data_IF_396810066914
#
_entry.id   IF_396810066914
#
_cell.length_a   1.000
_cell.length_b   1.000
_cell.length_c   1.000
_cell.angle_alpha   90.00
_cell.angle_beta   90.00
_cell.angle_gamma   90.00
#
_symmetry.space_group_name_H-M   'P 1'
#
loop_
_entity.id
_entity.type
_entity.pdbx_description
1 polymer ?
#
# COMPACT_ATOMS: atom_id res chain seq x y z
N UNK A 1 17.00 3.20 20.60
CA UNK A 1 16.40 4.06 19.76
C UNK A 1 16.39 3.71 18.58
N UNK A 2 15.05 3.26 17.82
CA UNK A 2 15.15 2.76 16.36
C UNK A 2 14.72 3.85 15.61
N UNK A 3 15.32 4.23 14.33
CA UNK A 3 14.44 4.86 13.13
C UNK A 3 13.74 4.61 12.52
N UNK A 4 12.63 4.89 12.14
CA UNK A 4 11.87 4.25 11.00
C UNK A 4 11.68 5.71 9.45
N UNK A 5 11.97 5.64 8.59
CA UNK A 5 12.22 6.36 7.49
C UNK A 5 10.64 5.80 6.57
N UNK A 6 9.33 6.51 6.63
CA UNK A 6 9.10 6.23 5.54
C UNK A 6 9.09 6.78 4.43
N UNK A 7 9.33 6.92 2.78
CA UNK A 7 8.82 7.88 1.70
C UNK A 7 7.48 7.19 1.21
N UNK A 8 6.58 8.71 2.00
CA UNK A 8 5.10 8.42 1.06
C UNK A 8 5.24 9.22 -0.15
N UNK A 9 3.67 8.92 -0.89
CA UNK A 9 3.61 10.01 -1.69
C UNK A 9 4.08 11.26 -1.76
N UNK A 10 2.90 11.86 0.02
CA UNK A 10 2.45 13.35 0.19
C UNK A 10 3.54 14.01 1.23
N UNK A 11 4.16 13.19 1.82
CA UNK A 11 5.52 13.33 3.14
C UNK A 11 6.31 12.35 3.02
N UNK A 12 7.62 12.61 2.91
CA UNK A 12 8.47 11.81 4.36
C UNK A 12 8.39 11.80 5.75
N UNK A 13 8.00 10.45 6.28
CA UNK A 13 7.70 10.16 7.87
C UNK A 13 8.58 9.86 8.49
N UNK A 14 9.11 10.19 9.59
CA UNK A 14 9.96 9.95 10.71
C UNK A 14 9.21 8.95 11.86
N UNK A 15 9.47 7.99 12.07
CA UNK A 15 9.24 7.53 13.27
C UNK A 15 10.56 7.06 14.58
N UNK A 16 10.97 7.78 15.28
CA UNK A 16 11.66 7.22 16.09
C UNK A 16 11.01 6.37 17.39
N UNK A 17 11.30 5.31 18.07
CA UNK A 17 10.71 4.23 19.12
C UNK A 17 12.01 3.37 19.53
N UNK A 18 11.29 3.10 20.69
CA UNK A 18 12.06 2.26 21.19
C UNK A 18 10.99 0.78 22.17
N UNK A 19 11.48 -0.60 21.18
CA UNK A 19 10.36 -1.52 22.08
C UNK A 19 8.87 -1.15 21.51
N UNK A 20 7.72 -1.32 21.81
CA UNK A 20 6.76 -1.05 21.28
C UNK A 20 6.56 0.59 22.07
N UNK A 21 6.96 1.51 21.93
CA UNK A 21 6.64 3.13 22.45
C UNK A 21 7.39 3.62 21.52
N UNK A 22 6.24 4.69 20.91
CA UNK A 22 6.46 5.65 19.77
C UNK A 22 7.39 6.83 20.80
N UNK A 23 8.32 7.14 20.69
CA UNK A 23 8.99 8.61 21.23
C UNK A 23 8.55 10.20 20.84
N UNK A 24 8.91 9.53 19.62
CA UNK A 24 8.76 10.86 18.47
C UNK A 24 8.82 10.59 16.76
N UNK A 25 7.75 11.86 16.24
CA UNK A 25 7.67 11.31 15.23
C UNK A 25 8.08 13.02 14.39
N UNK A 26 8.37 12.71 13.63
CA UNK A 26 8.87 14.22 12.38
C UNK A 26 8.01 13.69 10.73
N UNK A 27 7.53 15.37 10.55
CA UNK A 27 6.99 14.64 8.69
C UNK A 27 7.30 16.23 8.03
N UNK A 28 7.79 15.87 6.83
CA UNK A 28 7.68 16.79 5.78
C UNK A 28 6.99 16.44 4.80
N UNK A 29 6.27 17.32 4.12
CA UNK A 29 5.37 17.35 2.55
C UNK A 29 6.15 17.31 1.32
N UNK A 30 5.65 16.85 0.61
CA UNK A 30 5.97 16.56 -0.77
C UNK A 30 5.28 16.91 -1.40
N UNK A 31 5.77 17.50 -2.76
CA UNK A 31 5.21 18.06 -4.23
C UNK A 31 5.23 16.80 -4.75
N UNK A 32 3.88 16.38 -5.90
CA UNK A 32 4.03 15.64 -6.85
C UNK A 32 3.55 16.67 -7.97
N UNK A 33 5.21 16.15 -8.68
CA UNK A 33 4.56 16.59 -10.59
C UNK A 33 3.37 15.85 -11.39
N UNK A 34 2.79 17.03 -12.15
CA UNK A 34 1.86 16.16 -13.19
C UNK A 34 2.23 17.01 -14.47
N UNK A 35 3.01 16.05 -14.77
CA UNK A 35 3.54 17.23 -16.50
C UNK A 35 2.31 17.29 -17.42
N UNK A 36 1.53 15.79 -17.36
CA UNK A 36 0.63 15.49 -18.15
C UNK A 36 -0.80 15.06 -17.83
N UNK A 37 -1.69 15.11 -18.28
CA UNK A 37 -2.80 14.04 -17.57
C UNK A 37 -2.82 12.84 -17.54
N UNK A 38 -2.45 12.41 -16.36
CA UNK A 38 -2.77 10.60 -15.76
C UNK A 38 -1.02 10.81 -15.32
N UNK A 39 -0.14 11.72 -15.40
CA UNK A 39 0.99 11.25 -15.42
C UNK A 39 1.58 11.57 -13.53
N UNK A 40 2.24 10.90 -13.05
CA UNK A 40 2.97 11.41 -11.92
C UNK A 40 4.15 11.19 -11.65
N UNK A 41 5.01 12.35 -11.27
CA UNK A 41 6.54 12.40 -11.48
C UNK A 41 7.15 12.55 -9.58
N UNK A 42 7.83 12.52 -9.02
CA UNK A 42 8.52 12.67 -8.43
C UNK A 42 10.62 12.86 -8.23
N UNK A 43 10.86 14.13 -8.44
CA UNK A 43 12.46 14.05 -7.98
C UNK A 43 12.95 13.39 -7.06
N UNK A 44 13.74 12.44 -6.93
CA UNK A 44 14.42 11.77 -6.28
C UNK A 44 15.43 12.39 -5.04
N UNK A 45 15.95 13.56 -5.27
CA UNK A 45 16.63 14.43 -4.50
C UNK A 45 15.54 14.96 -3.43
N UNK A 46 14.23 15.04 -3.84
CA UNK A 46 13.00 15.91 -2.93
C UNK A 46 13.39 15.29 -1.82
N UNK A 47 13.14 13.27 -2.21
CA UNK A 47 13.01 13.21 -1.14
C UNK A 47 14.32 12.86 0.04
N UNK A 48 15.30 12.83 -0.36
CA UNK A 48 16.68 12.83 0.77
C UNK A 48 16.17 14.10 1.19
N UNK A 49 16.06 15.38 0.57
CA UNK A 49 16.35 16.45 1.02
C UNK A 49 15.07 16.47 2.25
N UNK A 50 14.01 16.15 1.77
CA UNK A 50 12.86 15.91 3.15
C UNK A 50 13.17 15.24 3.95
N UNK A 51 14.16 14.31 4.19
CA UNK A 51 14.40 12.95 4.72
C UNK A 51 15.65 14.12 5.87
N UNK A 52 16.63 14.77 5.43
CA UNK A 52 17.34 15.41 5.94
C UNK A 52 16.94 16.74 6.51
N UNK A 53 15.70 17.36 6.51
CA UNK A 53 14.66 18.33 6.81
C UNK A 53 14.29 17.42 8.37
N UNK A 54 13.57 16.34 7.54
CA UNK A 54 12.93 15.80 8.73
C UNK A 54 13.62 15.32 10.15
N UNK A 55 15.45 14.87 9.61
CA UNK A 55 15.90 14.59 11.12
C UNK A 55 16.58 16.07 11.63
N UNK A 56 16.52 16.94 10.76
CA UNK A 56 16.59 18.31 11.36
C UNK A 56 15.46 18.33 12.51
N UNK A 57 14.16 18.61 12.12
CA UNK A 57 13.10 18.52 13.01
C UNK A 57 12.98 17.66 14.31
N UNK A 58 13.65 16.25 13.84
CA UNK A 58 13.44 15.05 15.12
C UNK A 58 14.62 15.60 15.85
N UNK A 59 15.78 16.31 15.49
CA UNK A 59 17.08 16.44 16.46
C UNK A 59 16.77 17.27 17.69
N UNK A 60 16.02 18.40 17.13
CA UNK A 60 15.15 18.86 18.18
C UNK A 60 14.58 18.42 19.60
N UNK A 61 14.18 17.02 19.14
CA UNK A 61 13.31 16.71 20.33
C UNK A 61 14.27 15.41 20.97
N UNK A 62 15.18 14.48 20.39
CA UNK A 62 15.59 13.55 20.82
C UNK A 62 17.19 13.62 20.19
N UNK A 63 17.88 12.81 21.12
CA UNK A 63 19.36 12.65 20.71
C UNK A 63 19.41 11.97 19.40
N UNK A 64 19.98 12.29 18.14
CA UNK A 64 20.41 11.17 16.75
C UNK A 64 21.13 10.24 17.52
N UNK A 65 22.38 10.41 17.88
CA UNK A 65 23.30 9.70 18.44
C UNK A 65 22.60 8.73 19.29
N UNK A 66 21.89 8.42 19.65
CA UNK A 66 20.95 7.60 20.99
C UNK A 66 20.54 6.85 19.84
N UNK A 67 20.38 7.16 18.93
CA UNK A 67 19.67 5.91 17.40
C UNK A 67 20.97 4.53 17.53
N UNK A 68 20.69 3.58 17.67
CA UNK A 68 21.17 2.35 17.16
C UNK A 68 21.01 1.88 15.90
N UNK A 69 19.85 1.71 15.40
CA UNK A 69 19.87 1.44 13.47
C UNK A 69 18.65 1.87 12.95
N UNK A 70 18.63 2.12 11.80
CA UNK A 70 17.89 2.98 10.40
C UNK A 70 17.01 1.81 10.07
N UNK A 71 15.46 1.48 9.98
CA UNK A 71 14.87 0.73 8.88
C UNK A 71 13.83 2.42 7.88
N UNK A 72 13.31 1.03 6.33
CA UNK A 72 13.71 1.78 5.15
C UNK A 72 11.69 1.71 5.32
N UNK A 73 11.50 2.51 4.87
CA UNK A 73 10.06 2.05 4.36
C UNK A 73 9.45 3.11 2.93
N UNK A 74 8.59 2.60 2.03
CA UNK A 74 8.40 3.88 1.03
C UNK A 74 7.27 3.32 -0.01
N UNK A 75 6.65 4.32 -0.33
CA UNK A 75 5.54 3.90 -1.85
C UNK A 75 6.29 3.23 -2.52
N UNK A 76 5.66 1.96 -3.15
CA UNK A 76 5.79 0.87 -3.93
C UNK A 76 6.21 1.25 -5.28
N UNK A 77 6.19 0.67 -6.21
CA UNK A 77 6.25 1.03 -7.21
C UNK A 77 6.87 1.96 -8.53
N UNK A 78 7.29 2.98 -7.27
CA UNK A 78 7.77 4.22 -8.04
C UNK A 78 9.45 3.60 -8.76
N UNK A 79 9.28 4.69 -9.88
CA UNK A 79 10.85 3.76 -11.39
C UNK A 79 11.98 4.85 -10.81
N UNK A 80 13.09 4.68 -10.08
CA UNK A 80 14.11 5.80 -9.86
C UNK A 80 15.07 4.60 -10.98
N UNK A 81 15.52 5.71 -11.69
CA UNK A 81 16.59 5.06 -12.70
C UNK A 81 17.56 6.10 -12.89
N UNK A 82 18.93 5.14 -13.30
CA UNK A 82 20.05 5.19 -12.24
C UNK A 82 20.92 5.56 -13.47
N UNK A 83 21.85 6.11 -13.97
CA UNK A 83 22.85 6.13 -14.63
C UNK A 83 24.20 5.11 -13.92
N UNK A 84 25.03 4.85 -14.76
CA UNK A 84 27.26 4.47 -14.14
C UNK A 84 27.08 5.24 -13.03
N UNK A 85 26.41 5.98 -13.14
CA UNK A 85 27.34 7.33 -11.46
C UNK A 85 26.41 6.88 -10.11
N UNK A 86 25.28 6.34 -10.51
CA UNK A 86 24.05 6.17 -9.22
C UNK A 86 23.46 7.47 -9.21
N UNK A 87 23.49 8.14 -10.33
CA UNK A 87 22.35 9.64 -10.69
C UNK A 87 21.34 9.70 -11.25
N UNK A 88 20.26 9.92 -10.65
CA UNK A 88 18.62 10.20 -11.23
C UNK A 88 18.78 10.30 -13.01
N UNK A 89 18.43 9.65 -13.46
CA UNK A 89 18.66 10.36 -14.95
C UNK A 89 17.22 11.06 -15.80
N UNK A 90 16.31 11.08 -14.80
CA UNK A 90 14.82 11.59 -14.93
C UNK A 90 14.26 11.71 -13.64
N UNK A 91 13.52 12.25 -13.15
CA UNK A 91 11.99 11.90 -11.98
C UNK A 91 11.58 11.17 -12.47
N UNK A 92 11.58 10.12 -10.98
CA UNK A 92 10.79 8.77 -10.55
C UNK A 92 9.23 9.06 -11.43
N UNK A 93 8.82 7.99 -12.15
CA UNK A 93 7.37 7.49 -12.42
C UNK A 93 6.84 6.85 -11.23
N UNK A 94 6.27 7.78 -10.66
CA UNK A 94 4.88 7.00 -9.53
C UNK A 94 4.05 5.95 -9.61
N UNK A 95 3.35 5.61 -8.85
CA UNK A 95 2.76 4.46 -8.30
C UNK A 95 1.05 4.88 -9.17
N UNK A 96 0.68 5.67 -8.92
CA UNK A 96 -0.35 6.57 -9.94
C UNK A 96 -0.11 6.78 -10.88
N UNK A 97 0.54 6.80 -11.88
CA UNK A 97 1.25 7.10 -13.07
C UNK A 97 0.25 6.01 -13.79
N UNK A 98 0.00 6.78 -15.26
CA UNK A 98 -1.29 5.65 -16.36
C UNK A 98 -0.51 5.98 -17.51
N UNK A 99 0.67 6.36 -17.91
CA UNK A 99 1.05 6.61 -19.09
C UNK A 99 1.11 5.12 -19.44
N UNK A 100 1.91 4.51 -18.98
CA UNK A 100 2.32 2.81 -20.09
C UNK A 100 0.92 1.52 -19.88
N UNK A 101 -0.28 2.44 -20.29
CA UNK A 101 -1.25 1.19 -20.60
C UNK A 101 -1.12 0.38 -21.55
N UNK A 102 -0.59 0.64 -22.65
CA UNK A 102 -0.19 -0.16 -24.23
C UNK A 102 0.74 -1.52 -23.45
N UNK A 103 1.91 -0.85 -22.59
CA UNK A 103 2.90 -1.15 -22.47
C UNK A 103 2.75 -2.60 -21.28
N UNK A 104 1.36 -2.64 -20.50
CA UNK A 104 0.80 -3.70 -19.68
C UNK A 104 -0.06 -4.75 -20.77
N UNK A 105 -0.30 -4.53 -21.95
CA UNK A 105 -1.04 -5.45 -22.77
C UNK A 105 0.35 -6.40 -23.26
N UNK A 106 1.34 -5.52 -24.37
CA UNK A 106 2.56 -5.81 -24.62
C UNK A 106 3.27 -6.75 -23.43
N UNK A 107 3.38 -6.09 -22.44
CA UNK A 107 4.19 -7.98 -21.53
C UNK A 107 2.60 -8.98 -21.23
N UNK A 108 1.60 -8.89 -21.24
CA UNK A 108 1.03 -9.93 -20.89
C UNK A 108 0.72 -10.91 -22.22
N UNK A 109 0.83 -10.00 -23.57
CA UNK A 109 1.18 -10.97 -24.46
C UNK A 109 2.67 -11.76 -24.36
N UNK A 110 3.88 -11.02 -24.19
CA UNK A 110 4.93 -11.51 -24.41
C UNK A 110 5.45 -12.50 -23.37
N UNK A 111 4.66 -12.23 -21.86
CA UNK A 111 4.80 -13.40 -20.91
C UNK A 111 3.27 -13.84 -20.36
N UNK A 112 2.81 -14.38 -21.22
CA UNK A 112 1.72 -14.96 -20.32
C UNK A 112 1.34 -15.48 -18.96
N UNK A 113 2.29 -16.11 -18.56
CA UNK A 113 2.48 -16.57 -16.78
C UNK A 113 3.14 -15.57 -16.06
N UNK A 114 3.29 -14.02 -16.56
CA UNK A 114 3.70 -12.98 -15.56
C UNK A 114 2.80 -12.91 -14.30
N UNK A 115 1.32 -12.76 -14.37
CA UNK A 115 0.72 -13.04 -13.40
C UNK A 115 0.48 -13.94 -12.40
N UNK A 116 0.98 -14.95 -12.69
CA UNK A 116 1.09 -16.42 -11.36
C UNK A 116 2.57 -16.29 -11.01
N UNK A 117 3.86 -15.89 -11.95
CA UNK A 117 5.23 -15.28 -11.38
C UNK A 117 4.79 -14.20 -10.42
N UNK A 118 5.00 -13.08 -10.66
CA UNK A 118 4.78 -11.81 -10.48
C UNK A 118 3.55 -11.76 -9.14
N UNK A 119 2.81 -12.58 -9.08
CA UNK A 119 1.56 -12.33 -8.11
C UNK A 119 0.73 -11.75 -8.29
N UNK A 120 0.61 -10.86 -9.57
CA UNK A 120 -0.48 -10.06 -10.10
C UNK A 120 0.16 -9.67 -11.68
N UNK A 121 -1.35 -9.23 -12.17
CA UNK A 121 -1.29 -8.64 -13.99
C UNK A 121 -0.58 -7.44 -13.62
N UNK A 122 0.15 -7.56 -15.14
CA UNK A 122 0.52 -6.03 -15.18
C UNK A 122 -0.27 -4.85 -15.49
N UNK A 123 -0.15 -3.73 -14.16
CA UNK A 123 -1.09 -2.71 -14.35
C UNK A 123 -0.16 -1.31 -14.19
N UNK A 124 -0.61 -0.30 -14.74
CA UNK A 124 0.25 0.70 -15.59
C UNK A 124 1.28 1.66 -14.62
N UNK A 125 0.80 1.60 -13.44
CA UNK A 125 1.58 2.10 -11.82
C UNK A 125 2.07 1.06 -11.35
N UNK A 126 2.97 -0.48 -12.05
CA UNK A 126 3.64 -1.01 -11.80
C UNK A 126 5.42 -0.35 -12.50
N UNK A 127 5.91 -0.69 -12.04
CA UNK A 127 7.88 -0.53 -12.36
C UNK A 127 8.13 -1.05 -13.86
N UNK A 128 7.88 -2.47 -13.97
CA UNK A 128 8.10 -2.97 -15.24
C UNK A 128 7.31 -2.04 -16.47
N UNK A 129 6.17 -2.28 -16.82
CA UNK A 129 5.34 -1.63 -17.84
C UNK A 129 6.07 0.18 -18.10
N UNK A 130 6.93 0.68 -17.15
CA UNK A 130 7.31 2.24 -17.16
C UNK A 130 8.77 1.68 -17.81
N UNK A 131 9.30 0.74 -17.30
CA UNK A 131 10.61 0.93 -18.22
C UNK A 131 10.63 0.47 -19.48
N UNK A 132 9.27 -0.38 -20.11
CA UNK A 132 9.15 -0.52 -21.46
C UNK A 132 8.40 0.82 -21.91
N UNK A 133 7.90 1.59 -21.19
CA UNK A 133 7.09 2.87 -21.54
C UNK A 133 8.84 3.38 -22.17
N UNK A 134 9.69 4.06 -21.18
CA UNK A 134 10.98 4.44 -21.31
C UNK A 134 11.71 3.98 -22.36
N UNK A 135 11.55 2.74 -23.07
CA UNK A 135 12.36 2.69 -23.68
C UNK A 135 11.82 2.43 -25.11
N UNK A 136 10.51 2.74 -25.03
CA UNK A 136 9.49 3.83 -26.24
C UNK A 136 9.58 4.96 -26.69
N UNK A 137 9.38 5.93 -25.85
CA UNK A 137 9.52 7.08 -25.91
C UNK A 137 10.64 7.98 -25.54
N UNK A 138 11.33 7.64 -24.85
CA UNK A 138 12.60 8.07 -24.22
C UNK A 138 14.14 7.57 -24.67
N UNK A 139 14.08 6.88 -25.50
CA UNK A 139 15.06 5.82 -25.69
C UNK A 139 16.62 6.33 -25.69
N UNK A 140 16.75 7.56 -25.83
CA UNK A 140 18.01 8.58 -25.25
C UNK A 140 18.15 7.97 -23.76
N UNK A 141 17.19 8.53 -22.65
CA UNK A 141 17.50 7.70 -21.45
C UNK A 141 17.25 6.97 -21.01
N UNK A 142 16.39 5.26 -22.03
CA UNK A 142 16.68 4.44 -21.38
C UNK A 142 18.47 4.19 -22.25
N UNK A 143 19.35 4.06 -22.83
CA UNK A 143 20.50 3.77 -23.91
C UNK A 143 21.48 4.54 -22.02
N UNK A 144 20.78 5.03 -20.82
CA UNK A 144 21.94 5.74 -20.48
C UNK A 144 21.59 4.79 -18.98
N UNK A 145 20.39 3.81 -18.83
CA UNK A 145 19.89 2.93 -17.52
C UNK A 145 21.43 2.05 -17.09
N UNK A 146 21.53 1.94 -16.18
CA UNK A 146 22.46 1.32 -15.76
C UNK A 146 22.15 0.63 -14.22
N UNK A 147 20.93 1.27 -13.26
CA UNK A 147 20.65 0.41 -12.23
C UNK A 147 19.08 1.09 -12.18
N UNK A 148 18.03 0.43 -11.54
CA UNK A 148 16.72 0.69 -11.00
C UNK A 148 16.55 -0.12 -9.47
N UNK A 149 15.83 1.56 -9.05
CA UNK A 149 15.94 1.84 -7.55
C UNK A 149 14.32 1.67 -7.34
N UNK A 150 13.84 1.09 -6.25
CA UNK A 150 13.17 2.07 -5.89
C UNK A 150 12.61 3.10 -4.92
N UNK A 151 11.87 3.62 -4.40
CA UNK A 151 11.97 5.43 -3.66
C UNK A 151 12.59 5.14 -1.95
N UNK A 152 12.15 3.91 -1.74
CA UNK A 152 12.88 3.79 -0.25
C UNK A 152 14.40 2.76 -0.65
N UNK A 153 14.77 2.69 -1.29
CA UNK A 153 15.94 1.98 -1.96
C UNK A 153 16.83 3.19 -2.39
N UNK A 154 16.46 4.12 -2.84
CA UNK A 154 17.10 5.50 -3.07
C UNK A 154 17.81 5.99 -1.68
N UNK A 155 17.06 6.18 -0.99
CA UNK A 155 16.99 6.57 0.04
C UNK A 155 17.98 5.74 1.31
N UNK A 156 18.15 4.42 0.91
CA UNK A 156 18.77 3.54 1.08
C UNK A 156 20.66 3.60 0.54
N UNK A 157 20.59 3.93 -0.78
CA UNK A 157 21.59 4.50 -1.52
C UNK A 157 22.59 5.73 -1.37
N UNK A 158 21.27 6.59 -0.67
CA UNK A 158 21.97 7.95 -0.05
C UNK A 158 22.77 7.89 0.89
N UNK A 159 22.07 6.97 2.22
CA UNK A 159 22.30 6.84 3.52
C UNK A 159 23.73 5.53 3.61
N UNK A 160 23.82 4.77 2.90
CA UNK A 160 24.86 3.71 3.04
C UNK A 160 25.69 3.58 1.71
N UNK A 161 25.71 4.02 0.29
CA UNK A 161 26.12 3.79 -0.62
C UNK A 161 26.25 2.62 -1.39
N UNK A 162 25.17 1.91 -0.96
CA UNK A 162 24.94 0.34 -1.59
C UNK A 162 23.65 0.30 -2.60
N UNK A 163 23.92 -0.50 -3.63
CA UNK A 163 22.28 -1.01 -4.52
C UNK A 163 21.91 -1.94 -3.39
N UNK A 164 20.55 -2.10 -2.79
CA UNK A 164 20.33 -3.02 -2.05
C UNK A 164 18.39 -2.62 -2.06
N UNK A 165 17.98 -3.88 -2.29
CA UNK A 165 16.21 -3.75 -2.26
C UNK A 165 16.05 -5.22 -1.16
N UNK A 166 14.50 -5.25 -1.15
CA UNK A 166 13.67 -5.72 0.17
C UNK A 166 12.74 -6.84 -1.01
N UNK A 167 12.19 -8.19 -0.25
CA UNK A 167 11.47 -9.04 -1.27
C UNK A 167 10.37 -8.71 -1.54
N UNK A 168 9.59 -7.35 -0.42
CA UNK A 168 8.29 -6.84 -0.50
C UNK A 168 8.32 -6.04 -1.12
N UNK A 169 9.13 -5.03 -1.53
CA UNK A 169 9.20 -3.73 -2.17
C UNK A 169 9.88 -3.99 -3.61
N UNK A 170 10.54 -5.11 -3.98
CA UNK A 170 10.79 -5.70 -5.16
C UNK A 170 9.32 -6.73 -5.88
N UNK A 171 9.35 -7.16 -4.72
CA UNK A 171 7.30 -7.29 -5.51
C UNK A 171 6.74 -6.58 -6.28
N UNK A 172 6.68 -5.46 -5.93
CA UNK A 172 5.83 -4.35 -6.60
C UNK A 172 6.46 -3.77 -8.26
N UNK A 173 7.87 -4.32 -8.54
CA UNK A 173 8.46 -4.16 -9.82
C UNK A 173 7.71 -5.43 -11.11
N UNK A 174 7.19 -5.88 -10.69
CA UNK A 174 6.52 -7.35 -11.62
C UNK A 174 7.86 -8.38 -12.03
N UNK A 175 9.12 -7.83 -11.98
CA UNK A 175 10.72 -8.22 -12.00
C UNK A 175 10.74 -9.69 -11.12
N UNK A 176 10.35 -9.65 -9.87
CA UNK A 176 10.11 -10.76 -8.55
C UNK A 176 9.74 -11.87 -9.03
N UNK A 177 10.30 -13.31 -9.28
CA UNK A 177 9.56 -14.48 -9.04
C UNK A 177 9.32 -14.96 -7.32
N UNK A 178 7.93 -14.60 -7.14
CA UNK A 178 7.27 -14.26 -5.48
C UNK A 178 7.50 -15.56 -4.94
N UNK A 179 7.72 -16.43 -5.75
CA UNK A 179 8.19 -17.99 -4.92
C UNK A 179 9.12 -18.40 -4.83
N UNK A 180 10.02 -17.58 -5.53
CA UNK A 180 11.51 -18.01 -5.33
C UNK A 180 12.04 -16.87 -4.06
N UNK A 181 11.33 -15.18 -4.05
CA UNK A 181 12.06 -14.31 -3.82
C UNK A 181 13.24 -13.99 -4.43
N UNK A 182 13.19 -13.84 -6.07
CA UNK A 182 14.72 -13.59 -6.37
C UNK A 182 13.89 -13.41 -8.09
N UNK A 183 15.12 -12.32 -8.36
CA UNK A 183 14.59 -11.91 -9.95
C UNK A 183 14.04 -12.71 -10.92
N UNK A 184 13.20 -12.55 -11.79
CA UNK A 184 12.72 -13.60 -12.74
C UNK A 184 13.93 -13.20 -13.87
N UNK A 185 14.45 -14.17 -14.58
CA UNK A 185 15.25 -13.72 -16.00
C UNK A 185 13.90 -13.77 -16.45
N UNK A 186 12.91 -14.69 -16.77
CA UNK A 186 11.92 -14.52 -18.43
C UNK A 186 11.29 -13.37 -18.06
N UNK A 187 10.96 -12.48 -16.75
CA UNK A 187 10.26 -11.69 -16.91
C UNK A 187 11.06 -10.43 -17.55
N UNK A 188 12.26 -10.41 -16.72
CA UNK A 188 13.48 -9.15 -16.94
C UNK A 188 13.56 -9.43 -18.81
N UNK A 189 13.82 -10.73 -19.37
CA UNK A 189 14.23 -10.69 -20.86
C UNK A 189 12.99 -9.91 -21.37
N UNK A 190 11.52 -10.19 -21.36
CA UNK A 190 10.37 -10.08 -21.51
C UNK A 190 10.24 -8.85 -21.96
N UNK A 191 10.92 -7.86 -20.92
CA UNK A 191 11.19 -6.30 -20.87
C UNK A 191 12.28 -6.00 -21.10
N UNK A 192 13.41 -6.35 -22.03
CA UNK A 192 14.43 -6.21 -21.72
C UNK A 192 15.18 -5.25 -21.15
N UNK A 193 14.71 -5.61 -19.51
CA UNK A 193 15.97 -5.43 -18.30
C UNK A 193 16.80 -6.35 -17.86
N UNK A 194 18.33 -5.62 -18.18
CA UNK A 194 19.67 -6.57 -17.99
C UNK A 194 18.99 -7.17 -16.12
N UNK A 195 19.69 -8.18 -15.86
CA UNK A 195 19.44 -8.17 -14.54
C UNK A 195 20.15 -7.66 -13.42
N UNK A 196 21.45 -7.15 -14.16
CA UNK A 196 22.29 -6.32 -13.46
C UNK A 196 22.10 -5.02 -12.83
N UNK A 197 21.08 -4.24 -13.77
CA UNK A 197 20.56 -3.85 -13.40
C UNK A 197 19.16 -3.36 -12.28
N UNK A 198 19.24 -4.57 -12.31
CA UNK A 198 18.41 -4.95 -10.68
C UNK A 198 19.17 -4.93 -9.33
N UNK A 199 18.72 -4.45 -8.22
CA UNK A 199 19.77 -4.88 -6.66
C UNK A 199 19.66 -6.00 -6.36
N UNK A 200 20.62 -5.97 -5.39
CA UNK A 200 20.46 -7.42 -4.80
C UNK A 200 19.17 -7.27 -3.87
N UNK A 201 18.54 -8.62 -3.40
CA UNK A 201 17.16 -9.04 -2.69
C UNK A 201 18.15 -9.30 -1.85
N UNK A 202 16.97 -8.57 0.08
CA UNK A 202 17.11 -8.89 0.82
C UNK A 202 16.21 -9.21 1.84
N UNK A 203 15.98 -9.85 2.85
CA UNK A 203 14.72 -9.67 3.67
C UNK A 203 14.71 -8.10 4.84
N UNK A 204 13.58 -7.87 5.09
CA UNK A 204 13.52 -6.15 5.60
C UNK A 204 14.77 -6.02 6.60
N UNK A 205 14.65 -6.97 7.80
CA UNK A 205 15.50 -7.08 9.14
C UNK A 205 17.07 -7.22 8.75
N UNK A 206 17.40 -7.15 7.36
CA UNK A 206 18.60 -7.54 7.26
C UNK A 206 19.62 -6.49 6.79
N UNK A 207 20.52 -6.38 7.82
CA UNK A 207 21.47 -5.26 7.61
C UNK A 207 22.19 -4.81 6.40
N UNK A 208 21.94 -4.04 5.44
CA UNK A 208 22.43 -3.97 3.87
C UNK A 208 23.80 -2.69 3.64
N UNK A 209 23.80 -1.97 4.94
CA UNK A 209 24.56 -1.01 4.98
C UNK A 209 25.29 -0.26 6.17
N UNK A 210 26.03 0.62 6.00
CA UNK A 210 25.94 1.42 7.51
C UNK A 210 26.21 3.13 6.91
N UNK A 211 25.28 3.88 8.01
CA UNK A 211 25.92 5.27 7.38
C UNK A 211 26.86 5.50 6.94
N UNK A 212 27.25 6.53 5.90
CA UNK A 212 28.37 6.70 5.28
C UNK A 212 28.78 8.10 6.28
N UNK A 213 30.27 8.53 5.98
CA UNK A 213 30.69 10.23 6.38
C UNK A 213 30.20 11.05 6.08
N UNK A 214 30.01 10.95 4.78
CA UNK A 214 29.55 12.02 3.76
C UNK A 214 27.48 11.93 4.23
N UNK A 215 26.74 10.73 4.47
CA UNK A 215 25.45 11.32 4.59
C UNK A 215 25.33 11.65 6.25
N UNK A 216 26.30 10.94 6.98
CA UNK A 216 26.08 11.85 8.51
C UNK A 216 26.56 13.44 8.30
N UNK A 217 27.17 13.83 7.69
CA UNK A 217 27.63 15.19 7.50
C UNK A 217 26.14 16.29 7.00
N UNK A 218 25.44 15.30 6.06
CA UNK A 218 24.20 15.81 5.85
C UNK A 218 22.94 15.97 6.54
N UNK A 219 23.09 14.56 6.97
CA UNK A 219 21.71 14.20 8.27
C UNK A 219 21.83 14.67 9.49
N UNK A 220 23.09 14.20 10.25
CA UNK A 220 23.31 14.47 11.68
C UNK A 220 23.55 13.17 11.98
N UNK A 221 22.88 12.09 11.50
CA UNK A 221 23.34 10.58 11.92
C UNK A 221 24.34 10.27 12.36
N UNK A 222 24.56 9.35 13.18
CA UNK A 222 26.30 8.47 13.56
C UNK A 222 26.49 8.34 12.44
N UNK A 223 27.65 8.45 11.94
CA UNK A 223 28.66 7.36 10.81
C UNK A 223 28.54 5.95 11.10
N UNK A 224 28.66 4.81 10.50
CA UNK A 224 28.42 3.83 10.62
C UNK A 224 27.74 3.14 11.59
N UNK A 225 26.28 4.02 12.00
CA UNK A 225 24.87 3.48 11.91
C UNK A 225 24.74 2.51 11.41
N UNK A 226 23.90 1.43 11.52
CA UNK A 226 23.11 0.21 10.66
C UNK A 226 22.20 1.07 9.96
N UNK A 227 22.46 0.39 8.75
CA UNK A 227 20.67 0.51 7.51
C UNK A 227 20.20 -0.79 7.78
N UNK A 228 19.11 -1.42 7.91
CA UNK A 228 18.36 -2.28 7.26
C UNK A 228 17.40 -2.49 5.98
N UNK A 229 17.49 -3.63 5.10
CA UNK A 229 16.66 -2.83 3.69
C UNK A 229 15.50 -2.83 3.94
N UNK A 230 14.55 -2.83 5.17
CA UNK A 230 12.83 -2.48 5.44
C UNK A 230 12.03 -3.08 4.14
N UNK A 231 10.84 -2.22 3.65
CA UNK A 231 10.28 -2.83 2.78
C UNK A 231 9.54 -1.90 2.47
N UNK A 232 8.61 -2.12 1.25
CA UNK A 232 7.04 -1.28 0.78
C UNK A 232 6.31 -1.13 1.76
N UNK A 233 5.53 -0.22 2.02
CA UNK A 233 4.74 0.93 2.76
C UNK A 233 3.48 -0.29 3.70
N UNK A 234 2.95 -1.37 2.44
CA UNK A 234 1.82 -2.13 2.74
C UNK A 234 2.74 -3.51 3.65
N UNK A 235 3.75 -3.72 3.08
CA UNK A 235 4.56 -4.74 4.10
C UNK A 235 5.10 -4.19 5.74
N UNK A 236 5.68 -2.83 5.46
CA UNK A 236 6.16 -2.08 7.05
C UNK A 236 4.98 -1.68 7.33
N UNK A 237 3.47 -1.79 6.75
CA UNK A 237 2.73 -1.23 7.52
C UNK A 237 1.80 -2.43 8.51
N UNK A 238 1.80 -3.51 7.56
CA UNK A 238 1.69 -5.20 8.63
C UNK A 238 2.25 -5.03 9.68
N UNK A 239 4.10 -4.75 9.49
CA UNK A 239 5.03 -5.31 10.33
C UNK A 239 4.47 -4.41 11.65
N UNK A 240 3.52 -2.85 11.47
CA UNK A 240 3.17 -2.15 12.58
C UNK A 240 2.13 -2.61 13.07
N UNK A 241 1.40 -3.32 12.68
CA UNK A 241 0.16 -4.37 13.19
C UNK A 241 0.57 -5.52 13.67
N UNK A 242 1.86 -6.54 13.32
CA UNK A 242 1.81 -7.91 13.81
C UNK A 242 1.46 -8.57 12.96
N UNK A 243 0.78 -7.83 11.59
CA UNK A 243 -0.22 -8.72 10.89
C UNK A 243 1.64 -9.64 9.60
N UNK A 244 2.00 -10.29 10.20
CA UNK A 244 3.19 -11.06 9.99
C UNK A 244 3.65 -12.22 9.68
N UNK A 245 1.91 -13.14 10.32
CA UNK A 245 1.76 -14.47 10.61
C UNK A 245 0.87 -14.93 9.30
N UNK A 246 0.37 -16.48 9.20
CA UNK A 246 -0.96 -16.72 8.83
C UNK A 246 -1.52 -16.34 9.87
N UNK A 247 -3.17 -16.34 9.19
CA UNK A 247 -4.23 -16.15 10.42
C UNK A 247 -4.28 -14.49 10.86
N UNK A 248 -3.40 -13.56 10.76
CA UNK A 248 -3.70 -12.37 10.80
C UNK A 248 -3.55 -11.00 9.52
N UNK A 249 -4.07 -10.07 9.62
CA UNK A 249 -4.89 -9.50 8.50
C UNK A 249 -5.27 -7.71 9.06
N UNK A 250 -5.56 -6.87 8.10
CA UNK A 250 -6.27 -6.07 8.35
C UNK A 250 -6.79 -5.24 7.01
N UNK A 251 -7.78 -4.15 7.72
CA UNK A 251 -8.53 -3.34 6.50
C UNK A 251 -8.00 -2.03 6.45
N UNK A 252 -7.56 -1.44 5.26
CA UNK A 252 -7.23 0.17 5.34
C UNK A 252 -8.16 1.07 4.75
N UNK A 253 -8.90 1.97 5.17
CA UNK A 253 -10.22 3.00 5.26
C UNK A 253 -9.49 4.16 4.67
N UNK A 254 -8.75 4.41 4.13
CA UNK A 254 -8.39 5.82 3.70
C UNK A 254 -9.04 6.04 2.36
N UNK A 255 -8.70 7.38 1.65
CA UNK A 255 -9.33 7.52 0.62
C UNK A 255 -9.57 6.19 -1.01
N UNK A 256 -8.40 5.24 -0.88
CA UNK A 256 -8.85 4.09 -1.28
C UNK A 256 -8.57 3.22 -0.13
N UNK A 257 -8.76 1.89 -0.63
CA UNK A 257 -9.32 0.41 -0.01
C UNK A 257 -8.53 -0.61 0.24
N UNK A 258 -7.91 -0.93 0.56
CA UNK A 258 -7.11 -2.30 1.33
C UNK A 258 -7.58 -3.37 1.89
N UNK A 259 -7.44 -4.48 1.72
CA UNK A 259 -7.54 -5.23 2.72
C UNK A 259 -6.03 -6.49 2.61
N UNK A 260 -5.70 -6.39 3.42
CA UNK A 260 -3.94 -7.41 3.42
C UNK A 260 -4.61 -8.50 4.84
N UNK A 261 -3.74 -9.35 3.86
CA UNK A 261 -4.02 -10.73 5.14
C UNK A 261 -2.41 -11.43 4.73
N UNK A 262 -1.45 -12.00 5.57
CA UNK A 262 -0.26 -12.58 5.86
C UNK A 262 -0.62 -14.03 5.75
N UNK A 263 0.50 -14.33 4.80
CA UNK A 263 0.46 -16.03 4.75
C UNK A 263 1.85 -16.83 4.82
N UNK A 264 1.82 -18.12 4.77
CA UNK A 264 3.00 -18.45 4.92
C UNK A 264 3.55 -19.02 3.62
N UNK A 265 2.36 -19.17 2.45
CA UNK A 265 2.20 -19.91 1.16
C UNK A 265 2.03 -18.67 0.44
N UNK A 266 2.30 -18.98 -0.17
CA UNK A 266 2.37 -17.68 -2.10
C UNK A 266 1.14 -18.67 -2.78
N UNK A 267 0.38 -17.69 -2.82
CA UNK A 267 -1.36 -18.15 -3.17
C UNK A 267 -1.72 -17.06 -4.27
N UNK A 268 -1.00 -16.81 -5.56
CA UNK A 268 -1.80 -15.82 -6.81
C UNK A 268 -3.50 -15.98 -7.08
N UNK A 269 -3.91 -14.90 -7.10
CA UNK A 269 -4.83 -14.91 -7.88
C UNK A 269 -5.48 -13.78 -8.79
N UNK A 270 -4.01 -13.80 -9.99
CA UNK A 270 -3.73 -12.17 -10.67
C UNK A 270 -5.71 -12.34 -11.59
N UNK A 271 -6.16 -13.03 -11.60
CA UNK A 271 -7.67 -13.09 -12.48
C UNK A 271 -8.72 -12.06 -11.41
N UNK A 272 -8.62 -12.26 -10.06
CA UNK A 272 -9.07 -11.16 -9.25
C UNK A 272 -8.17 -9.70 -9.05
N UNK A 273 -7.19 -9.90 -9.62
CA UNK A 273 -6.62 -8.01 -8.99
C UNK A 273 -6.20 -8.25 -7.76
N UNK A 274 -5.92 -9.58 -7.30
CA UNK A 274 -5.31 -9.73 -6.00
C UNK A 274 -4.38 -9.79 -6.04
N UNK A 275 -3.10 -9.13 -5.37
CA UNK A 275 -2.20 -8.85 -5.40
C UNK A 275 -1.36 -9.83 -4.17
N UNK A 276 -0.89 -10.94 -4.64
CA UNK A 276 0.04 -12.00 -4.02
C UNK A 276 1.71 -11.86 -3.83
N UNK A 277 2.13 -11.09 -2.81
CA UNK A 277 3.18 -10.74 -2.96
C UNK A 277 4.24 -11.22 -1.49
N UNK A 278 5.66 -11.36 -2.24
CA UNK A 278 6.55 -11.61 -1.01
C UNK A 278 6.11 -10.38 0.05
N UNK A 279 6.57 -11.07 1.51
CA UNK A 279 6.52 -10.15 2.87
C UNK A 279 8.28 -9.24 2.88
N UNK A 280 8.07 -8.78 3.85
CA UNK A 280 9.97 -8.36 3.93
C UNK A 280 10.32 -9.13 4.61
N UNK A 281 9.34 -9.69 5.36
CA UNK A 281 10.04 -10.89 6.46
C UNK A 281 10.26 -12.21 5.22
N UNK A 282 11.47 -13.19 5.74
CA UNK A 282 11.53 -14.06 5.11
C UNK A 282 10.34 -15.09 5.72
N UNK A 283 10.41 -16.19 4.71
CA UNK A 283 9.50 -17.15 4.25
C UNK A 283 7.57 -17.07 4.33
N UNK A 284 7.54 -15.60 3.58
CA UNK A 284 6.21 -14.95 4.27
C UNK A 284 5.79 -14.24 2.86
N UNK A 285 4.43 -14.42 2.67
CA UNK A 285 3.83 -13.42 1.91
C UNK A 285 2.74 -13.23 2.50
N UNK A 286 1.85 -12.33 1.21
CA UNK A 286 0.97 -11.78 1.84
C UNK A 286 -0.71 -11.91 0.32
N UNK A 287 -1.45 -11.61 0.33
CA UNK A 287 -2.44 -11.18 -0.43
C UNK A 287 -2.99 -9.88 -0.18
N UNK A 288 -3.23 -9.11 -0.97
CA UNK A 288 -3.88 -7.63 -0.79
C UNK A 288 -4.67 -7.85 -1.91
N UNK A 289 -6.00 -7.08 -1.77
CA UNK A 289 -7.10 -6.38 -2.12
C UNK A 289 -6.63 -4.97 -2.26
N UNK A 290 -6.48 -4.03 -3.43
CA UNK A 290 -5.86 -3.01 -3.53
C UNK A 290 -6.97 -2.22 -4.37
N UNK A 291 -8.25 -1.63 -3.58
CA UNK A 291 -9.34 -0.83 -3.90
C UNK A 291 -9.32 0.41 -4.40
N UNK A 292 -9.91 1.38 -5.44
CA UNK A 292 -9.68 2.43 -5.59
C UNK A 292 -10.68 3.48 -4.63
N UNK A 293 -12.15 2.32 -4.07
CA UNK A 293 -12.63 3.17 -3.32
C UNK A 293 -12.83 2.67 -1.42
N UNK A 294 -12.08 3.11 -1.36
CA UNK A 294 -12.10 3.07 0.24
C UNK A 294 -13.18 4.31 0.57
N UNK A 295 -12.87 4.88 1.83
CA UNK A 295 -13.69 5.79 2.62
C UNK A 295 -13.81 7.38 1.86
N UNK A 296 -13.33 7.60 0.39
CA UNK A 296 -13.55 8.45 -0.74
C UNK A 296 -15.39 8.77 -0.80
N UNK A 297 -16.07 7.97 -1.10
CA UNK A 297 -17.40 8.00 -0.97
C UNK A 297 -17.92 8.59 -0.39
N UNK A 298 -17.84 8.60 0.84
CA UNK A 298 -18.34 9.33 2.07
C UNK A 298 -17.82 10.75 1.72
N UNK A 299 -17.13 11.12 1.56
CA UNK A 299 -16.36 12.72 1.70
C UNK A 299 -16.93 13.36 -0.10
N UNK A 300 -16.95 12.47 -1.36
CA UNK A 300 -17.79 13.08 -2.53
C UNK A 300 -18.99 12.94 -2.35
N UNK A 301 -19.57 12.13 -1.62
CA UNK A 301 -21.14 12.49 -1.28
C UNK A 301 -21.64 13.82 -0.20
N UNK A 302 -20.56 14.21 0.42
CA UNK A 302 -20.77 14.76 1.33
C UNK A 302 -20.44 16.70 0.68
N UNK A 303 -19.16 16.43 -0.09
CA UNK A 303 -19.32 17.58 -1.13
C UNK A 303 -20.75 17.79 -1.80
N UNK A 304 -21.16 16.48 -2.18
CA UNK A 304 -22.20 17.15 -2.85
C UNK A 304 -23.40 17.50 -2.42
N UNK A 305 -23.73 17.22 -0.65
CA UNK A 305 -24.84 17.60 -0.16
C UNK A 305 -24.47 18.80 0.91
N UNK A 306 -23.34 19.44 0.45
CA UNK A 306 -22.64 20.00 1.72
C UNK A 306 -22.76 19.67 3.14
N UNK A 307 -22.15 18.18 3.48
CA UNK A 307 -21.85 17.65 4.69
C UNK A 307 -20.11 17.64 4.59
N UNK A 308 -20.07 17.48 5.83
CA UNK A 308 -18.45 16.97 6.21
C UNK A 308 -18.82 15.37 6.43
N UNK A 309 -17.37 15.15 6.18
CA UNK A 309 -17.44 13.29 6.23
C UNK A 309 -17.99 12.43 7.81
N UNK A 310 -18.11 13.14 8.71
CA UNK A 310 -18.48 13.15 10.24
C UNK A 310 -20.63 13.69 9.70
N UNK A 311 -20.58 13.84 9.59
CA UNK A 311 -22.32 14.75 9.04
C UNK A 311 -22.97 13.57 8.25
N UNK A 312 -22.34 12.85 7.22
CA UNK A 312 -22.26 11.82 6.31
C UNK A 312 -23.25 10.33 7.15
N UNK A 313 -21.98 10.06 7.80
CA UNK A 313 -22.16 9.52 8.93
C UNK A 313 -22.64 9.07 9.66
N UNK A 314 -23.16 10.28 10.46
CA UNK A 314 -24.41 10.41 11.43
C UNK A 314 -25.87 10.33 11.06
N UNK A 315 -25.95 11.21 9.74
CA UNK A 315 -27.05 10.95 9.11
C UNK A 315 -27.49 9.71 8.75
N UNK A 316 -26.03 8.74 8.32
CA UNK A 316 -26.22 7.40 7.97
C UNK A 316 -26.66 6.42 8.56
N UNK A 317 -26.13 6.58 10.23
CA UNK A 317 -26.71 5.74 11.33
C UNK A 317 -28.16 6.13 12.20
N UNK A 318 -29.23 6.86 11.25
CA UNK A 318 -30.17 7.60 11.54
C UNK A 318 -31.60 6.23 10.86
N UNK A 319 -31.12 6.29 10.09
CA UNK A 319 -31.83 5.27 9.07
C UNK A 319 -30.76 3.85 8.98
N UNK A 320 -32.18 2.74 8.80
CA UNK A 320 -31.74 1.40 8.21
C UNK A 320 -33.27 0.55 7.76
N UNK A 321 -32.66 -0.02 7.01
CA UNK A 321 -33.97 -1.15 6.74
C UNK A 321 -33.53 -1.30 4.77
N UNK A 322 -34.60 -2.45 4.04
CA UNK A 322 -34.41 -2.97 2.86
C UNK A 322 -34.72 -1.75 1.63
N UNK A 323 -35.44 -0.69 2.05
CA UNK A 323 -35.98 0.43 1.15
C UNK A 323 -34.82 1.08 0.65
N UNK A 324 -33.78 1.16 1.17
CA UNK A 324 -32.30 2.04 0.80
C UNK A 324 -32.31 2.17 -0.36
N UNK A 325 -32.14 2.64 -1.31
CA UNK A 325 -31.25 3.33 -2.40
C UNK A 325 -29.44 2.10 -2.36
N UNK A 326 -29.44 1.43 -3.62
CA UNK A 326 -28.38 0.97 -3.41
C UNK A 326 -27.12 1.58 -4.50
N UNK A 327 -26.15 1.93 -3.76
CA UNK A 327 -24.97 2.92 -4.32
C UNK A 327 -23.77 1.99 -5.03
N UNK A 328 -23.26 2.01 -6.37
CA UNK A 328 -22.34 1.75 -6.84
C UNK A 328 -20.79 2.74 -6.68
N UNK A 329 -20.19 2.63 -5.81
CA UNK A 329 -19.23 3.64 -5.44
C UNK A 329 -17.91 4.31 -6.38
N UNK A 330 -18.11 3.36 -7.70
CA UNK A 330 -16.97 3.10 -8.81
C UNK A 330 -16.67 4.86 -9.50
N UNK A 331 -16.30 5.28 -8.44
CA UNK A 331 -16.71 6.93 -8.96
C UNK A 331 -15.19 7.23 -10.11
N UNK A 332 -14.47 6.47 -10.13
CA UNK A 332 -13.32 6.73 -11.33
C UNK A 332 -12.82 5.19 -11.55
N UNK A 333 -13.69 4.26 -11.72
CA UNK A 333 -13.27 2.70 -12.01
C UNK A 333 -13.08 1.73 -10.40
N UNK A 334 -13.01 0.65 -11.00
CA UNK A 334 -12.32 -0.23 -9.79
C UNK A 334 -11.33 -1.31 -10.53
N UNK A 335 -9.99 -1.64 -9.13
CA UNK A 335 -9.12 -2.55 -9.29
C UNK A 335 -9.21 -3.74 -8.87
N UNK A 336 -9.12 -4.26 -7.87
CA UNK A 336 -9.49 -5.73 -7.09
C UNK A 336 -11.28 -5.47 -6.43
N UNK A 337 -11.71 -5.94 -6.73
CA UNK A 337 -11.39 -7.71 -7.58
C UNK A 337 -11.49 -7.63 -8.90
N UNK A 338 -12.34 -6.32 -9.54
CA UNK A 338 -12.93 -6.10 -10.62
C UNK A 338 -11.82 -6.09 -11.82
N UNK A 339 -10.93 -5.64 -11.56
CA UNK A 339 -10.88 -4.98 -12.93
C UNK A 339 -11.48 -3.78 -14.28
N UNK A 340 -12.13 -3.31 -13.81
CA UNK A 340 -12.86 -2.72 -14.20
C UNK A 340 -12.59 -0.88 -14.24
N UNK A 341 -11.87 -0.19 -14.96
CA UNK A 341 -11.21 1.08 -15.18
C UNK A 341 -12.65 1.76 -15.88
N UNK A 342 -13.34 1.18 -16.30
CA UNK A 342 -14.50 2.00 -17.42
C UNK A 342 -15.97 1.74 -16.43
N UNK A 343 -16.10 1.04 -15.15
CA UNK A 343 -17.05 1.80 -14.88
C UNK A 343 -17.42 2.51 -13.97
N UNK A 344 -18.94 3.23 -13.49
CA UNK A 344 -18.74 4.68 -12.88
C UNK A 344 -19.97 4.53 -12.14
N UNK A 345 -19.91 5.06 -10.85
CA UNK A 345 -21.32 5.41 -9.96
C UNK A 345 -22.21 5.54 -10.33
N UNK A 346 -23.31 4.59 -9.45
CA UNK A 346 -24.75 4.79 -9.99
C UNK A 346 -25.47 4.40 -8.71
N UNK A 347 -26.82 5.20 -8.39
CA UNK A 347 -27.60 5.30 -7.50
C UNK A 347 -29.06 4.13 -8.31
N UNK A 348 -29.21 3.29 -7.69
CA UNK A 348 -30.59 2.73 -7.80
C UNK A 348 -31.88 2.71 -6.76
N UNK A 349 -33.01 2.78 -7.14
CA UNK A 349 -33.89 2.47 -6.64
C UNK A 349 -34.37 3.75 -5.31
N UNK A 350 -33.99 5.08 -5.90
CA UNK A 350 -34.37 6.01 -5.59
C UNK A 350 -36.15 6.31 -5.99
N UNK A 351 -36.80 6.80 -4.78
CA UNK A 351 -38.04 7.18 -4.89
C UNK A 351 -38.18 8.98 -4.15
N UNK A 352 -39.76 8.96 -4.60
CA UNK A 352 -39.48 10.26 -4.21
C UNK A 352 -39.84 10.85 -3.01
N UNK A 353 -39.23 9.60 -1.86
CA UNK A 353 -39.44 9.76 -0.32
C UNK A 353 -38.48 9.27 0.29
N UNK A 354 -37.46 9.00 -1.16
CA UNK A 354 -35.57 8.72 -0.52
C UNK A 354 -35.42 10.37 -0.21
N UNK A 355 -35.12 10.09 1.36
CA UNK A 355 -34.18 11.11 1.83
C UNK A 355 -32.55 11.62 2.18
N UNK A 356 -32.16 12.32 2.29
CA UNK A 356 -30.62 12.47 2.33
C UNK A 356 -29.49 11.65 3.28
N UNK A 357 -30.49 11.43 4.08
CA UNK A 357 -30.30 10.37 5.44
C UNK A 357 -30.34 8.90 4.52
N UNK A 358 -30.85 8.51 4.01
CA UNK A 358 -30.94 7.08 3.10
C UNK A 358 -29.66 7.16 1.80
N UNK A 359 -29.48 8.34 1.64
CA UNK A 359 -28.44 8.55 0.44
C UNK A 359 -27.42 8.32 1.16
N UNK A 360 -26.77 8.81 1.88
CA UNK A 360 -25.92 8.84 3.26
C UNK A 360 -25.63 7.38 3.71
N UNK A 361 -26.25 6.71 3.98
CA UNK A 361 -26.81 5.37 3.95
C UNK A 361 -26.06 4.27 2.99
N UNK A 362 -26.93 4.31 1.98
CA UNK A 362 -26.65 3.73 0.72
C UNK A 362 -24.71 3.98 0.48
N UNK A 363 -24.75 5.07 0.84
CA UNK A 363 -22.93 5.38 0.58
C UNK A 363 -21.71 4.72 1.28
N UNK A 364 -22.51 4.63 2.86
CA UNK A 364 -21.80 3.72 3.68
C UNK A 364 -21.58 2.29 3.63
N UNK A 365 -22.73 1.99 3.04
CA UNK A 365 -23.06 0.57 2.90
C UNK A 365 -22.03 -0.08 1.80
N UNK A 366 -22.02 0.88 0.49
CA UNK A 366 -21.74 0.07 -0.55
C UNK A 366 -19.58 0.06 -0.48
N UNK A 367 -19.36 0.55 0.82
CA UNK A 367 -17.72 0.70 0.75
C UNK A 367 -17.89 -0.93 1.88
N UNK A 368 -19.06 -0.94 2.55
CA UNK A 368 -18.93 -2.48 3.50
C UNK A 368 -18.86 -3.63 1.96
N UNK A 369 -19.75 -3.34 1.03
CA UNK A 369 -20.12 -4.21 0.00
C UNK A 369 -18.80 -4.56 -1.00
N UNK A 370 -17.46 -3.27 -0.72
CA UNK A 370 -16.57 -3.21 -1.57
C UNK A 370 -15.77 -4.29 -0.98
N UNK A 371 -15.51 -4.04 -0.09
CA UNK A 371 -15.11 -5.03 1.43
C UNK A 371 -15.54 -6.65 1.18
N UNK A 372 -16.50 -7.07 1.25
CA UNK A 372 -17.15 -8.41 1.33
C UNK A 372 -16.65 -8.71 0.19
N UNK A 373 -16.80 -7.87 -1.52
CA UNK A 373 -16.47 -8.37 -3.05
C UNK A 373 -14.82 -8.65 -2.41
N UNK A 374 -14.00 -7.45 -2.14
CA UNK A 374 -12.69 -7.90 -1.73
C UNK A 374 -12.39 -9.25 -1.38
N UNK A 375 -13.05 -9.50 -0.07
CA UNK A 375 -12.75 -10.86 1.06
C UNK A 375 -13.07 -11.67 0.75
N UNK A 376 -14.11 -12.18 -0.60
CA UNK A 376 -14.45 -13.54 -1.03
C UNK A 376 -13.13 -13.94 -2.48
N UNK A 377 -12.40 -12.84 -3.04
CA UNK A 377 -11.46 -12.85 -3.88
C UNK A 377 -10.23 -13.00 -3.02
N UNK A 378 -10.44 -13.72 -1.57
CA UNK A 378 -8.90 -14.41 -1.01
C UNK A 378 -9.57 -15.90 -0.99
N UNK A 379 -10.92 -16.30 -0.90
CA UNK A 379 -11.16 -17.72 -1.09
C UNK A 379 -10.74 -18.04 0.65
N UNK A 380 -10.21 -19.30 0.74
CA UNK A 380 -9.98 -19.91 2.04
C UNK A 380 -8.97 -19.24 2.81
N UNK A 381 -8.18 -18.64 2.39
CA UNK A 381 -7.10 -17.50 2.95
C UNK A 381 -8.05 -16.77 3.89
N UNK A 382 -9.28 -15.58 3.64
CA UNK A 382 -10.28 -15.02 4.37
C UNK A 382 -11.01 -15.62 5.58
N UNK A 383 -11.09 -17.24 5.33
CA UNK A 383 -11.82 -17.72 6.11
C UNK A 383 -11.28 -18.21 7.26
N UNK A 384 -9.70 -18.64 7.43
CA UNK A 384 -8.52 -18.82 8.51
C UNK A 384 -8.49 -17.61 9.76
N UNK A 385 -8.96 -16.02 9.29
CA UNK A 385 -8.83 -14.95 10.14
C UNK A 385 -9.64 -15.46 11.44
N UNK A 386 -9.55 -14.88 12.63
CA UNK A 386 -9.80 -14.97 13.65
C UNK A 386 -10.35 -13.40 13.32
N UNK A 387 -9.54 -12.67 13.52
CA UNK A 387 -10.44 -11.17 12.70
C UNK A 387 -9.40 -10.03 12.41
N UNK A 388 -9.82 -9.34 11.97
CA UNK A 388 -8.74 -7.92 11.07
C UNK A 388 -8.78 -6.64 11.97
N UNK A 389 -7.70 -5.95 11.55
CA UNK A 389 -7.38 -4.59 11.96
C UNK A 389 -7.87 -3.72 11.20
N UNK A 390 -8.51 -2.74 11.62
CA UNK A 390 -8.81 -1.54 10.67
C UNK A 390 -8.04 0.09 11.36
N UNK A 391 -7.72 0.28 9.74
CA UNK A 391 -6.85 1.47 9.88
C UNK A 391 -7.19 2.30 8.89
N UNK A 392 -6.89 3.95 9.11
CA UNK A 392 -7.33 4.89 8.70
C UNK A 392 -8.02 5.38 8.89
N UNK A 393 -8.38 6.89 8.13
CA UNK A 393 -9.56 7.52 8.57
C UNK A 393 -10.89 7.01 8.47
N UNK A 394 -11.49 6.33 7.97
CA UNK A 394 -12.43 5.11 7.75
C UNK A 394 -12.64 4.48 8.87
N UNK A 395 -12.13 3.98 9.72
CA UNK A 395 -12.05 3.50 10.90
C UNK A 395 -12.42 3.82 12.21
N UNK A 396 -12.14 5.52 11.96
CA UNK A 396 -13.05 6.10 12.60
C UNK A 396 -14.71 5.98 13.17
N UNK A 397 -15.34 5.42 11.93
CA UNK A 397 -17.12 5.26 11.87
C UNK A 397 -16.92 3.73 12.36
N UNK A 398 -17.90 3.83 13.98
CA UNK A 398 -18.18 2.46 14.28
C UNK A 398 -19.48 1.82 12.98
N UNK A 399 -20.56 3.03 13.01
CA UNK A 399 -21.28 2.31 11.75
C UNK A 399 -20.16 1.63 10.63
N UNK A 400 -19.50 2.11 9.83
CA UNK A 400 -18.60 1.30 8.83
C UNK A 400 -17.91 0.41 9.45
N UNK A 401 -17.68 -0.07 10.49
CA UNK A 401 -16.84 -1.00 10.95
C UNK A 401 -18.02 -2.15 11.44
N UNK A 402 -19.22 -1.81 12.13
CA UNK A 402 -20.26 -2.83 12.17
C UNK A 402 -20.35 -3.25 10.71
N UNK A 403 -20.97 -2.61 10.10
CA UNK A 403 -21.14 -2.74 8.84
C UNK A 403 -20.15 -3.78 7.72
N UNK A 404 -18.80 -3.66 8.19
CA UNK A 404 -17.92 -4.42 7.42
C UNK A 404 -17.60 -5.53 8.30
N UNK A 405 -17.88 -5.86 9.30
CA UNK A 405 -17.75 -7.20 10.19
C UNK A 405 -18.44 -8.01 10.03
N UNK A 406 -20.00 -7.37 9.76
CA UNK A 406 -21.52 -8.01 9.35
C UNK A 406 -21.23 -8.23 8.01
N UNK A 407 -20.65 -7.60 7.08
CA UNK A 407 -20.50 -8.68 5.46
C UNK A 407 -19.16 -9.23 5.21
N UNK A 408 -18.27 -9.32 6.05
CA UNK A 408 -17.43 -10.18 5.87
C UNK A 408 -17.41 -11.38 6.64
N UNK A 409 -18.47 -11.48 7.49
CA UNK A 409 -18.43 -12.35 8.92
C UNK A 409 -17.43 -12.73 10.06
N UNK A 410 -16.35 -11.14 9.93
CA UNK A 410 -15.32 -11.36 11.11
C UNK A 410 -15.63 -10.64 11.87
N UNK A 411 -14.68 -10.66 12.97
CA UNK A 411 -14.58 -8.85 14.05
C UNK A 411 -13.88 -8.50 13.66
N UNK A 412 -14.11 -7.00 13.51
CA UNK A 412 -13.37 -6.00 13.08
C UNK A 412 -13.00 -5.55 14.47
N UNK A 413 -11.07 -5.25 14.70
CA UNK A 413 -10.87 -4.67 15.74
C UNK A 413 -9.82 -3.52 15.03
N UNK A 414 -10.51 -2.20 16.54
CA UNK A 414 -9.81 -0.81 16.38
C UNK A 414 -8.41 -1.05 16.90
N UNK A 415 -7.18 -1.20 16.56
CA UNK A 415 -5.79 -1.08 17.24
C UNK A 415 -5.22 0.68 17.99
N UNK A 416 -4.97 0.78 19.23
CA UNK A 416 -4.12 1.56 19.59
C UNK A 416 -3.03 2.13 18.74
N UNK A 417 -3.11 3.04 18.29
CA UNK A 417 -1.99 3.62 17.58
C UNK A 417 -1.49 3.22 16.24
N UNK A 418 -2.77 3.10 15.48
CA UNK A 418 -2.99 2.73 14.28
C UNK A 418 -2.36 4.14 13.07
N UNK A 419 -2.55 5.14 13.76
CA UNK A 419 -1.83 6.37 12.84
C UNK A 419 -0.18 6.14 12.70
N UNK A 420 0.62 5.54 13.49
CA UNK A 420 2.03 5.43 13.36
C UNK A 420 2.82 4.72 12.06
N UNK A 421 1.56 4.33 11.16
CA UNK A 421 1.66 3.41 10.04
C UNK A 421 2.78 2.79 9.59
N UNK A 422 3.44 2.80 8.22
CA UNK A 422 5.03 2.33 7.61
C UNK A 422 6.71 2.43 8.44
N UNK A 423 6.35 3.70 8.70
CA UNK A 423 7.22 4.23 9.10
C UNK A 423 8.00 3.51 10.41
N UNK A 424 6.88 3.27 11.67
CA UNK A 424 6.78 2.08 12.56
C UNK A 424 7.08 1.03 12.26
N UNK A 425 6.72 0.25 11.76
CA UNK A 425 6.92 -0.90 10.89
C UNK A 425 8.70 -0.70 10.77
N UNK A 426 9.39 0.05 9.95
CA UNK A 426 10.44 0.23 9.36
C UNK A 426 11.62 0.15 10.87
N UNK A 427 10.56 1.20 12.04
CA UNK A 427 11.83 0.98 13.32
C UNK A 427 11.71 -0.49 13.96
N UNK A 428 10.56 -1.14 13.93
CA UNK A 428 10.70 -2.52 14.09
C UNK A 428 11.23 -3.24 13.35
N UNK A 429 11.48 -3.33 12.51
CA UNK A 429 12.52 -4.30 11.42
C UNK A 429 13.82 -3.81 11.87
N UNK A 430 14.28 -2.26 12.09
CA UNK A 430 15.66 -1.99 12.39
C UNK A 430 16.17 -2.48 13.82
N UNK A 431 14.85 -2.65 14.81
CA UNK A 431 15.27 -3.51 16.12
C UNK A 431 15.27 -4.73 16.05
N UNK A 432 14.89 -5.53 15.09
CA UNK A 432 15.02 -6.68 14.67
C UNK A 432 16.03 -6.88 14.26
N UNK A 433 16.49 -6.20 12.94
CA UNK A 433 18.38 -6.53 12.52
C UNK A 433 19.06 -5.87 13.51
N UNK A 434 18.91 -5.46 14.51
CA UNK A 434 19.83 -4.74 15.39
C UNK A 434 19.72 -5.76 16.67
N UNK A 435 18.78 -6.68 16.74
CA UNK A 435 18.59 -8.10 17.78
C UNK A 435 18.04 -7.85 19.12
N UNK A 436 17.39 -6.29 18.74
CA UNK A 436 16.62 -6.11 20.35
C UNK A 436 15.15 -6.48 20.49
N UNK A 437 14.40 -7.08 19.23
CA UNK A 437 13.37 -7.14 18.96
C UNK A 437 13.38 -8.69 18.14
N UNK A 438 13.52 -9.57 18.61
CA UNK A 438 12.95 -11.45 17.88
C UNK A 438 12.15 -11.50 16.42
N UNK A 439 12.13 -11.88 15.33
CA UNK A 439 11.00 -12.37 14.64
C UNK A 439 9.92 -12.41 15.11
N UNK A 440 9.67 -13.06 16.30
CA UNK A 440 8.25 -13.16 16.85
C UNK A 440 7.87 -12.22 17.43
N UNK A 441 8.26 -11.45 18.33
CA UNK A 441 7.92 -9.90 18.87
C UNK A 441 8.22 -9.16 17.43
N UNK A 442 8.10 -9.31 16.17
CA UNK A 442 7.59 -8.57 14.91
C UNK A 442 5.42 -9.04 14.77
N UNK A 443 5.50 -9.89 15.20
CA UNK A 443 3.91 -10.45 15.16
C UNK A 443 2.68 -10.05 16.29
N UNK A 444 3.53 -8.97 17.55
CA UNK A 444 3.15 -8.59 18.59
C UNK A 444 2.19 -7.53 17.79
N UNK A 445 0.56 -7.80 17.80
CA UNK A 445 0.17 -6.85 17.61
C UNK A 445 -0.49 -5.14 18.70
N UNK A 446 -0.54 -4.53 18.12
CA UNK A 446 -0.55 -3.78 19.06
C UNK A 446 -2.14 -3.35 20.15
N UNK A 447 -2.46 -3.30 21.48
CA UNK A 447 -3.55 -3.47 22.05
C UNK A 447 -4.91 -2.76 21.53
N UNK A 448 -5.79 -3.35 21.30
CA UNK A 448 -7.14 -2.98 20.74
C UNK A 448 -8.01 -1.61 21.63
N UNK A 449 -8.24 -0.81 20.93
CA UNK A 449 -9.26 0.31 21.48
C UNK A 449 -10.91 -0.17 22.10
N UNK A 450 -10.86 -0.96 20.76
CA UNK A 450 -12.49 -1.17 19.97
C UNK A 450 -12.54 -2.36 19.23
N UNK A 451 -13.67 -3.22 19.64
CA UNK A 451 -14.56 -4.53 18.66
C UNK A 451 -15.99 -4.38 18.21
N UNK A 452 -15.74 -4.39 17.27
CA UNK A 452 -17.13 -4.66 16.10
C UNK A 452 -16.98 -6.39 15.72
N UNK A 453 -17.83 -6.81 16.45
CA UNK A 453 -18.56 -7.98 16.10
C UNK A 453 -19.63 -8.30 15.01
N UNK A 454 -19.45 -9.16 14.12
CA UNK A 454 -20.70 -9.78 13.02
C UNK A 454 -21.68 -9.40 13.45
N UNK A 455 -22.95 -8.77 13.34
CA UNK A 455 -24.19 -8.64 13.70
C UNK A 455 -24.87 -9.65 12.70
N UNK A 456 -26.42 -9.78 13.06
CA UNK A 456 -27.30 -10.52 11.63
C UNK A 456 -26.99 -9.81 10.10
N UNK A 457 -26.10 -10.92 9.46
CA UNK A 457 -26.17 -10.79 7.84
C UNK A 457 -27.37 -10.72 7.45
N UNK A 458 -28.55 -10.94 7.84
CA UNK A 458 -29.57 -11.15 7.10
C UNK A 458 -29.98 -10.26 5.48
N UNK A 459 -30.43 -9.06 6.22
CA UNK A 459 -30.48 -7.98 5.59
C UNK A 459 -29.47 -7.11 4.69
N UNK A 460 -28.38 -7.15 4.88
CA UNK A 460 -26.94 -6.77 4.09
C UNK A 460 -26.83 -7.78 3.33
N UNK A 461 -26.80 -8.82 3.20
CA UNK A 461 -26.73 -10.48 2.40
C UNK A 461 -27.53 -9.64 0.79
N UNK A 462 -29.00 -9.56 1.85
CA UNK A 462 -30.03 -9.57 0.40
C UNK A 462 -29.37 -8.08 -0.05
N UNK A 463 -28.90 -6.98 0.07
CA UNK A 463 -28.76 -6.26 -0.33
C UNK A 463 -27.24 -5.80 -1.11
N UNK A 464 -26.41 -6.72 -0.48
CA UNK A 464 -25.23 -7.18 -1.46
C UNK A 464 -24.87 -8.00 -2.63
N UNK A 465 -26.21 -8.76 -2.46
CA UNK A 465 -26.73 -9.81 -4.13
C UNK A 465 -27.55 -8.88 -4.68
N UNK A 466 -27.79 -7.39 -4.40
CA UNK A 466 -28.82 -6.70 -5.44
C UNK A 466 -27.43 -5.92 -5.80
N UNK A 467 -26.28 -5.47 -4.98
CA UNK A 467 -25.75 -4.57 -5.23
C UNK A 467 -24.65 -5.08 -6.12
N UNK A 468 -24.58 -6.56 -6.36
CA UNK A 468 -23.86 -7.35 -7.29
C UNK A 468 -24.33 -7.32 -8.61
N UNK A 469 -25.78 -7.91 -8.67
CA UNK A 469 -26.36 -7.86 -9.82
C UNK A 469 -26.78 -6.22 -10.39
N UNK A 470 -26.91 -5.36 -9.30
CA UNK A 470 -26.30 -4.18 -10.29
C UNK A 470 -25.03 -3.40 -10.72
N UNK A 471 -23.99 -3.94 -10.38
CA UNK A 471 -23.07 -4.16 -10.96
C UNK A 471 -22.63 -4.54 -12.33
N UNK A 472 -23.51 -5.64 -12.50
CA UNK A 472 -23.45 -6.33 -13.52
C UNK A 472 -24.37 -5.63 -14.79
N UNK A 473 -25.63 -5.14 -14.23
CA UNK A 473 -26.22 -4.41 -15.23
C UNK A 473 -25.67 -3.10 -15.79
N UNK A 474 -25.17 -2.72 -15.21
CA UNK A 474 -24.20 -1.09 -15.72
C UNK A 474 -23.33 -1.06 -16.39
N UNK A 475 -22.30 -2.75 -16.07
CA UNK A 475 -21.34 -2.97 -16.64
C UNK A 475 -21.99 -3.35 -18.20
N UNK A 476 -22.90 -3.72 -18.31
CA UNK A 476 -23.47 -4.23 -19.42
C UNK A 476 -24.20 -2.90 -21.06
N UNK A 477 -24.23 -1.44 -19.76
CA UNK A 477 -24.18 -0.50 -20.73
C UNK A 477 -23.39 0.24 -21.23
N UNK A 478 -22.32 0.07 -20.50
CA UNK A 478 -20.24 0.61 -21.09
C UNK A 478 -20.12 -0.24 -21.99
#
# INVERSE_FOLDING_TARGET
MYLGIDIGTSAVKLVCAEADQILSTASVALDVSSPEPGWSEQHPDQWWQATCRALGQLSGRIALSEIKAIGLSGQMHGAVLLDRNKRPIRPAILWNDSRAVQECDDLRAAQPQIGHISGVLPLPGFTAPKIAWLRRHEPDRYGQLAHILLPKDYIGLRLHGALATDASDAAGTLWLDQSKRAWSPDIAKATDVELDWLPPVFDGHDIVGTVTAEAAAETGLPAGLPVVAGGGDAATGAVSLGATESGRGFISLGTSGQLFVADKVFRPNPERYVHAFAHTLPDRWYQMAAMLNGARPISWIGGQLGFSAAEVVALAETVSGDRLPIFLPYLTGERSPLGDPHIRGCFYGLEDSTTRADICRAVVESIAFCFADAAQSFGDTIDSLPELSAIGGGSQSDLLLGLIATTIGKPIVRPEGADSGPAYGAARLAACGHGALSMTDLADQPPETDRFEPGDPTALTARLNRFRALYSAVKAVD
#
